data_IF_872850252177
#
_entry.id   IF_872850252177
#
_cell.length_a   1.000
_cell.length_b   1.000
_cell.length_c   1.000
_cell.angle_alpha   90.00
_cell.angle_beta   90.00
_cell.angle_gamma   90.00
#
_symmetry.space_group_name_H-M   'P 1'
#
loop_
_entity.id
_entity.type
_entity.pdbx_description
1 polymer ?
#
# COMPACT_ATOMS: atom_id res chain seq x y z
N UNK A 1 48.12 -56.69 14.03
CA UNK A 1 49.12 -55.75 13.80
C UNK A 1 48.06 -55.27 12.23
N UNK A 2 48.58 -56.30 11.52
CA UNK A 2 48.48 -56.51 10.06
C UNK A 2 47.14 -56.00 9.42
N UNK A 3 46.02 -56.37 10.09
CA UNK A 3 44.62 -56.26 10.23
C UNK A 3 43.88 -55.27 10.78
N UNK A 4 44.40 -54.39 11.43
CA UNK A 4 44.35 -53.60 12.41
C UNK A 4 44.70 -51.53 11.78
N UNK A 5 45.97 -51.98 10.86
CA UNK A 5 45.88 -50.69 9.67
C UNK A 5 45.49 -50.84 8.52
N UNK A 6 44.87 -51.99 8.07
CA UNK A 6 44.54 -52.08 6.68
C UNK A 6 42.64 -51.34 7.15
N UNK A 7 42.03 -51.59 8.41
CA UNK A 7 40.65 -50.86 9.05
C UNK A 7 40.73 -49.66 8.81
N UNK A 8 42.22 -49.12 9.65
CA UNK A 8 42.21 -47.50 10.28
C UNK A 8 42.01 -47.09 8.97
N UNK A 9 43.34 -47.39 7.78
CA UNK A 9 43.84 -46.79 6.61
C UNK A 9 42.15 -46.43 5.35
N UNK A 10 40.97 -47.26 6.17
CA UNK A 10 39.94 -47.44 4.94
C UNK A 10 39.08 -46.13 6.06
N UNK A 11 39.45 -46.12 6.99
CA UNK A 11 38.08 -45.14 7.83
C UNK A 11 38.50 -43.88 7.71
N UNK A 12 40.11 -43.55 8.03
CA UNK A 12 40.88 -42.61 7.80
C UNK A 12 40.11 -41.85 6.06
N UNK A 13 40.78 -42.52 5.09
CA UNK A 13 40.66 -42.50 3.79
C UNK A 13 38.82 -41.85 3.50
N UNK A 14 38.26 -43.16 4.37
CA UNK A 14 36.67 -42.51 4.11
C UNK A 14 36.50 -41.17 4.74
N UNK A 15 36.83 -41.06 6.04
CA UNK A 15 36.65 -38.82 6.31
C UNK A 15 37.36 -38.59 5.43
N UNK A 16 38.65 -38.25 4.82
CA UNK A 16 38.82 -37.11 4.37
C UNK A 16 38.26 -36.98 2.97
N UNK A 17 37.48 -38.48 2.12
CA UNK A 17 36.91 -38.31 1.54
C UNK A 17 35.47 -36.94 1.62
N UNK A 18 34.67 -37.69 2.58
CA UNK A 18 33.48 -36.61 3.44
C UNK A 18 34.11 -35.54 3.75
N UNK A 19 35.25 -35.12 4.48
CA UNK A 19 35.57 -33.79 4.40
C UNK A 19 35.83 -32.78 3.00
N UNK A 20 36.69 -33.37 1.80
CA UNK A 20 36.74 -33.15 0.91
C UNK A 20 35.26 -32.81 0.07
N UNK A 21 34.47 -33.80 0.19
CA UNK A 21 33.16 -33.54 -0.22
C UNK A 21 32.02 -32.12 0.52
N UNK A 22 32.33 -32.24 2.24
CA UNK A 22 31.88 -30.81 2.33
C UNK A 22 32.57 -29.54 1.98
N UNK A 23 33.83 -29.64 2.14
CA UNK A 23 34.69 -29.01 1.73
C UNK A 23 34.80 -27.92 0.49
N UNK A 24 33.96 -28.91 -0.36
CA UNK A 24 33.70 -28.42 -1.81
C UNK A 24 32.29 -28.14 -1.66
N UNK A 25 31.70 -28.77 -1.61
CA UNK A 25 29.95 -28.70 -1.79
C UNK A 25 29.25 -27.51 -1.10
N UNK A 26 29.98 -27.02 0.01
CA UNK A 26 29.59 -25.61 0.99
C UNK A 26 29.98 -24.86 0.27
N UNK A 27 31.06 -24.14 -0.32
CA UNK A 27 30.98 -23.03 -0.78
C UNK A 27 30.81 -23.21 -2.58
N UNK A 28 30.00 -24.13 -2.84
CA UNK A 28 29.58 -24.36 -4.31
C UNK A 28 28.19 -23.76 -4.16
N UNK A 29 27.69 -24.45 -2.94
CA UNK A 29 26.36 -24.00 -2.33
C UNK A 29 25.99 -22.52 -2.30
N UNK A 30 27.29 -22.20 -1.66
CA UNK A 30 27.20 -20.70 -0.91
C UNK A 30 27.49 -19.56 -2.31
N UNK A 31 27.80 -20.33 -3.34
CA UNK A 31 28.31 -19.46 -4.47
C UNK A 31 26.53 -19.12 -5.52
N UNK A 32 25.41 -19.98 -5.16
CA UNK A 32 24.58 -20.16 -5.42
C UNK A 32 23.60 -19.38 -4.91
N UNK A 33 23.48 -18.79 -3.54
CA UNK A 33 22.75 -18.93 -2.64
C UNK A 33 21.92 -17.47 -2.94
N UNK A 34 22.92 -16.23 -3.33
CA UNK A 34 22.54 -14.92 -3.98
C UNK A 34 20.89 -15.10 -4.75
N UNK A 35 20.93 -15.91 -5.52
CA UNK A 35 20.17 -16.13 -6.48
C UNK A 35 18.72 -16.44 -6.11
N UNK A 36 19.04 -17.70 -4.82
CA UNK A 36 18.26 -17.96 -4.69
C UNK A 36 17.30 -17.10 -3.35
N UNK A 37 17.97 -16.78 -2.92
CA UNK A 37 17.26 -15.20 -2.03
C UNK A 37 16.32 -14.82 -3.07
N UNK A 38 17.05 -13.68 -3.92
CA UNK A 38 16.34 -13.25 -4.85
C UNK A 38 15.48 -13.68 -5.58
N UNK A 39 14.88 -15.25 -6.07
CA UNK A 39 13.92 -15.52 -6.63
C UNK A 39 13.22 -15.66 -5.26
N UNK A 40 13.17 -15.83 -4.22
CA UNK A 40 12.31 -16.58 -3.02
C UNK A 40 11.67 -14.55 -2.74
N UNK A 41 12.45 -13.59 -3.01
CA UNK A 41 11.85 -12.58 -2.16
C UNK A 41 11.10 -12.17 -3.27
N UNK A 42 11.09 -12.45 -4.53
CA UNK A 42 10.19 -11.69 -6.12
C UNK A 42 9.07 -12.30 -5.75
N UNK A 43 8.81 -13.89 -5.28
CA UNK A 43 8.10 -14.51 -5.43
C UNK A 43 6.97 -14.56 -4.19
N UNK A 44 8.03 -13.76 -2.91
CA UNK A 44 6.97 -13.61 -1.70
C UNK A 44 6.01 -12.14 -2.23
N UNK A 45 7.17 -11.66 -2.43
CA UNK A 45 6.10 -9.75 -2.89
C UNK A 45 5.08 -10.26 -3.68
N UNK A 46 5.37 -10.90 -5.05
CA UNK A 46 3.94 -11.20 -6.05
C UNK A 46 2.96 -11.94 -5.05
N UNK A 47 3.48 -13.01 -4.14
CA UNK A 47 2.28 -13.95 -3.48
C UNK A 47 1.91 -13.01 -2.31
N UNK A 48 2.35 -11.94 -1.99
CA UNK A 48 2.05 -10.96 -0.59
C UNK A 48 0.91 -9.93 -1.47
N UNK A 49 1.74 -9.46 -2.39
CA UNK A 49 0.63 -8.62 -3.31
C UNK A 49 -0.94 -8.64 -4.00
N UNK A 50 -0.25 -10.30 -4.19
CA UNK A 50 -1.62 -11.00 -4.96
C UNK A 50 -2.66 -11.02 -3.66
N UNK A 51 -2.14 -11.63 -2.61
CA UNK A 51 -2.72 -12.17 -1.27
C UNK A 51 -3.57 -10.44 -0.85
N UNK A 52 -3.13 -9.49 -0.13
CA UNK A 52 -3.52 -8.23 -0.91
C UNK A 52 -4.22 -7.57 -1.14
N UNK A 53 -4.24 -7.98 -2.45
CA UNK A 53 -4.86 -7.42 -3.55
C UNK A 53 -6.73 -8.23 -3.20
N UNK A 54 -6.51 -9.46 -3.31
CA UNK A 54 -7.74 -10.10 -2.90
C UNK A 54 -8.12 -10.02 -1.46
N UNK A 55 -7.70 -9.50 -0.54
CA UNK A 55 -8.23 -8.95 0.88
C UNK A 55 -8.71 -7.52 0.56
N UNK A 56 -8.43 -6.35 -0.46
CA UNK A 56 -8.46 -5.50 -0.49
C UNK A 56 -9.99 -5.20 -1.75
N UNK A 57 -10.17 -6.48 -2.23
CA UNK A 57 -11.09 -6.23 -3.35
C UNK A 57 -12.50 -7.36 -2.05
N UNK A 58 -12.01 -8.28 -2.45
CA UNK A 58 -12.94 -9.41 -2.06
C UNK A 58 -13.12 -9.57 -0.61
N UNK A 59 -11.95 -9.52 0.36
CA UNK A 59 -11.88 -10.17 1.77
C UNK A 59 -12.44 -9.17 2.57
N UNK A 60 -11.90 -7.95 2.95
CA UNK A 60 -12.30 -6.75 3.47
C UNK A 60 -13.00 -5.80 2.75
N UNK A 61 -12.95 -6.16 1.84
CA UNK A 61 -13.92 -5.08 0.62
C UNK A 61 -13.24 -3.85 0.97
N UNK A 62 -11.81 -3.23 1.11
CA UNK A 62 -11.44 -2.15 1.23
C UNK A 62 -11.51 -1.18 0.26
N UNK A 63 -12.17 -1.86 -1.24
CA UNK A 63 -12.46 -1.11 -2.62
C UNK A 63 -14.12 -0.80 -2.39
N UNK A 64 -14.76 -0.62 -1.63
CA UNK A 64 -15.91 -0.31 -1.13
C UNK A 64 -15.62 0.93 -0.75
N UNK A 65 -15.10 1.40 -0.35
CA UNK A 65 -14.71 3.07 -0.20
C UNK A 65 -13.71 3.78 -0.62
N UNK A 66 -12.86 2.93 -0.41
CA UNK A 66 -11.11 3.57 -1.08
C UNK A 66 -10.81 3.30 -2.63
N UNK A 67 -11.92 2.82 -3.30
CA UNK A 67 -12.35 2.33 -4.93
C UNK A 67 -11.23 1.27 -5.85
N UNK A 68 -11.15 1.56 -6.88
CA UNK A 68 -10.62 0.54 -7.41
C UNK A 68 -8.83 1.23 -7.10
N UNK A 69 -7.65 0.19 -7.25
CA UNK A 69 -6.23 0.85 -6.95
C UNK A 69 -6.25 1.58 -5.74
N UNK A 70 -7.05 1.55 -4.83
CA UNK A 70 -7.41 3.07 -3.76
C UNK A 70 -7.33 4.16 -4.48
N UNK A 71 -7.53 4.38 -5.99
CA UNK A 71 -8.01 5.92 -5.96
C UNK A 71 -8.63 7.13 -5.11
N UNK A 72 -9.24 6.62 -4.40
CA UNK A 72 -10.65 7.35 -2.94
C UNK A 72 -11.83 7.49 -3.91
N UNK A 73 -12.60 7.56 -2.96
CA UNK A 73 -14.22 7.62 -3.09
C UNK A 73 -14.98 8.28 -2.53
N UNK A 74 -15.66 8.86 -2.55
CA UNK A 74 -17.43 9.77 -1.72
C UNK A 74 -17.90 8.28 -1.34
N UNK A 75 -17.90 8.13 -0.17
CA UNK A 75 -18.92 7.24 0.46
C UNK A 75 -19.80 7.61 1.09
N UNK A 76 -21.62 7.22 0.78
CA UNK A 76 -22.29 7.58 1.66
C UNK A 76 -22.48 6.72 2.85
N UNK A 77 -22.53 7.37 4.64
CA UNK A 77 -22.32 6.52 5.36
C UNK A 77 -23.63 7.64 6.24
N UNK A 78 -24.20 6.72 7.31
CA UNK A 78 -25.42 7.15 8.31
C UNK A 78 -24.00 7.18 9.70
N UNK A 79 -24.52 8.46 10.26
CA UNK A 79 -24.04 9.06 11.16
C UNK A 79 -25.25 9.07 12.27
N UNK A 80 -24.46 7.91 13.53
CA UNK A 80 -25.80 6.99 14.39
C UNK A 80 -25.21 7.94 15.60
N UNK A 81 -26.18 7.95 16.68
CA UNK A 81 -26.06 8.47 18.11
C UNK A 81 -25.18 7.44 19.34
N UNK A 82 -24.87 8.04 20.27
CA UNK A 82 -24.42 6.83 20.99
C UNK A 82 -25.07 5.90 21.24
N UNK A 83 -26.90 6.10 21.30
CA UNK A 83 -27.45 4.59 21.16
C UNK A 83 -28.26 4.08 20.29
N UNK A 84 -27.30 4.57 19.23
CA UNK A 84 -27.60 3.77 18.20
C UNK A 84 -28.80 4.30 16.84
N UNK A 85 -29.32 5.39 17.17
CA UNK A 85 -30.47 6.26 16.61
C UNK A 85 -30.03 6.96 15.23
N UNK A 86 -30.69 6.63 14.71
CA UNK A 86 -29.98 7.44 13.09
C UNK A 86 -30.10 9.03 12.88
N UNK A 87 -29.19 9.30 12.70
CA UNK A 87 -28.57 10.79 12.64
C UNK A 87 -29.22 11.42 11.68
N UNK A 88 -28.04 11.09 10.36
CA UNK A 88 -28.21 12.03 9.23
C UNK A 88 -27.11 10.95 8.17
N UNK A 89 -27.70 10.84 6.81
CA UNK A 89 -26.66 10.28 6.07
C UNK A 89 -25.49 11.58 5.92
N UNK A 90 -24.55 11.40 5.33
CA UNK A 90 -23.29 11.84 4.80
C UNK A 90 -22.53 11.63 4.18
N UNK A 91 -21.88 12.37 2.97
CA UNK A 91 -20.84 11.77 2.25
C UNK A 91 -19.35 11.92 2.55
N UNK A 92 -19.20 10.91 2.68
CA UNK A 92 -17.60 10.53 3.45
C UNK A 92 -16.56 10.84 1.94
N UNK A 93 -15.78 11.52 2.45
CA UNK A 93 -14.98 11.36 1.06
C UNK A 93 -13.34 10.47 1.79
N UNK A 94 -13.57 9.10 1.42
CA UNK A 94 -12.80 8.25 1.64
C UNK A 94 -11.63 8.62 0.90
N UNK A 95 -10.34 8.80 1.68
CA UNK A 95 -8.95 9.43 1.02
C UNK A 95 -8.23 8.69 0.23
N UNK A 96 -7.74 8.93 -1.09
CA UNK A 96 -7.32 8.17 -1.98
C UNK A 96 -5.60 7.38 -1.16
N UNK A 97 -5.80 6.12 -1.57
CA UNK A 97 -5.03 5.24 -0.58
C UNK A 97 -3.57 5.16 -1.14
N UNK A 98 -3.43 4.89 -2.92
CA UNK A 98 -2.66 5.42 -4.00
C UNK A 98 -1.84 6.26 -3.51
N UNK A 99 -2.05 6.89 -2.78
CA UNK A 99 -0.91 8.28 -2.12
C UNK A 99 -0.63 7.87 -0.55
N UNK A 100 -0.88 6.95 0.41
CA UNK A 100 -0.71 7.30 1.60
C UNK A 100 0.32 6.82 1.95
N UNK A 101 1.20 6.37 1.43
CA UNK A 101 2.59 6.26 1.86
C UNK A 101 3.69 7.49 1.58
N UNK A 102 2.92 8.35 0.77
CA UNK A 102 3.98 9.89 0.37
C UNK A 102 3.16 10.35 1.91
N UNK A 103 2.36 10.28 2.51
CA UNK A 103 1.74 11.12 3.76
C UNK A 103 2.17 10.41 5.32
N UNK A 104 2.09 9.41 5.46
CA UNK A 104 2.35 8.22 6.01
C UNK A 104 3.28 7.26 6.40
N UNK A 105 3.47 6.83 7.37
CA UNK A 105 4.51 5.77 7.48
C UNK A 105 3.91 4.45 7.53
N UNK A 106 4.53 3.19 7.18
CA UNK A 106 3.95 2.30 7.13
C UNK A 106 3.11 1.45 9.00
N UNK A 107 4.05 1.98 9.65
CA UNK A 107 3.37 1.60 10.85
C UNK A 107 2.41 2.88 11.38
N UNK A 108 2.50 3.95 10.88
CA UNK A 108 1.01 4.73 11.08
C UNK A 108 -0.22 4.01 10.48
N UNK A 109 -0.18 3.46 9.15
CA UNK A 109 -0.93 3.08 8.27
C UNK A 109 -1.38 1.66 8.95
N UNK A 110 -0.71 0.62 8.97
CA UNK A 110 -0.43 -0.18 10.14
C UNK A 110 -1.66 -0.05 11.71
N UNK A 111 -1.30 0.63 11.98
CA UNK A 111 -1.81 1.53 13.20
C UNK A 111 -3.55 1.54 12.81
N UNK A 112 -3.84 2.27 11.95
CA UNK A 112 -4.94 2.90 11.22
C UNK A 112 -6.30 1.36 10.31
N UNK A 113 -4.71 0.32 10.03
CA UNK A 113 -5.94 -0.82 10.01
C UNK A 113 -5.72 -1.53 11.02
N UNK A 114 -5.35 -1.15 11.88
CA UNK A 114 -5.61 -2.60 13.72
C UNK A 114 -6.69 -1.45 14.27
N UNK A 115 -6.71 -0.56 13.97
CA UNK A 115 -7.68 0.35 14.98
C UNK A 115 -8.71 0.89 14.56
N UNK A 116 -8.71 0.95 12.79
CA UNK A 116 -9.52 2.25 12.51
C UNK A 116 -9.09 3.58 12.35
N UNK A 117 -10.48 4.23 12.05
CA UNK A 117 -10.51 6.17 12.13
C UNK A 117 -11.53 6.51 11.99
N UNK A 118 -12.09 7.32 13.20
CA UNK A 118 -12.72 8.42 12.92
C UNK A 118 -14.31 7.98 13.06
N UNK A 119 -14.43 6.50 13.56
CA UNK A 119 -15.74 5.55 13.69
C UNK A 119 -16.39 5.20 12.29
N UNK A 120 -15.59 6.09 11.58
CA UNK A 120 -16.67 5.15 9.73
C UNK A 120 -15.51 4.54 9.43
N UNK A 121 -13.78 4.38 9.20
CA UNK A 121 -13.48 3.18 9.24
C UNK A 121 -13.35 2.16 10.06
N UNK A 122 -13.42 1.13 9.54
CA UNK A 122 -13.76 -0.39 11.31
C UNK A 122 -12.12 -0.35 11.14
N UNK A 123 -11.91 -0.99 12.35
CA UNK A 123 -11.25 -2.05 13.01
C UNK A 123 -10.77 -3.20 12.03
N UNK A 124 -9.85 -3.27 11.47
CA UNK A 124 -9.64 -5.01 10.83
C UNK A 124 -8.70 -5.75 11.24
N UNK A 125 -7.58 -5.33 11.97
CA UNK A 125 -7.08 -5.85 12.89
C UNK A 125 -7.09 -6.61 13.86
N UNK A 126 -6.71 -7.45 14.33
CA UNK A 126 -7.01 -8.53 15.63
C UNK A 126 -6.62 -7.51 16.86
N UNK A 127 -5.88 -6.83 16.47
CA UNK A 127 -5.16 -5.63 17.79
C UNK A 127 -6.30 -5.15 18.41
N UNK A 128 -6.91 -4.60 17.14
CA UNK A 128 -8.61 -3.51 17.26
C UNK A 128 -9.97 -4.59 17.21
N UNK A 129 -9.56 -5.76 17.48
CA UNK A 129 -10.97 -6.96 17.26
C UNK A 129 -11.41 -6.47 15.91
N UNK A 130 -10.43 -6.40 14.87
CA UNK A 130 -11.24 -7.20 13.22
C UNK A 130 -11.07 -8.25 13.44
N UNK A 131 -11.28 -8.77 12.04
CA UNK A 131 -11.07 -10.28 11.46
C UNK A 131 -9.87 -10.40 11.12
N UNK A 132 -9.26 -9.91 10.82
CA UNK A 132 -7.83 -9.92 10.22
C UNK A 132 -6.82 -10.27 10.69
N UNK A 133 -5.41 -10.92 10.69
CA UNK A 133 -4.09 -11.32 11.70
C UNK A 133 -3.30 -10.50 10.97
N UNK A 134 -1.94 -10.34 11.87
CA UNK A 134 -1.06 -9.47 11.62
C UNK A 134 -0.51 -9.55 9.98
N UNK A 135 -0.46 -11.05 9.97
CA UNK A 135 0.24 -11.44 8.81
C UNK A 135 -0.68 -10.92 7.09
N UNK A 136 -1.57 -10.99 7.62
CA UNK A 136 -3.34 -10.57 6.56
C UNK A 136 -2.85 -8.98 6.56
N UNK A 137 -2.52 -7.81 7.27
CA UNK A 137 -2.37 -6.85 7.32
C UNK A 137 -0.83 -6.41 7.07
N UNK A 138 0.13 -7.38 6.90
CA UNK A 138 0.96 -6.96 6.21
C UNK A 138 0.74 -7.56 4.43
N UNK A 139 0.12 -8.51 4.43
CA UNK A 139 -0.17 -8.86 3.16
C UNK A 139 -1.12 -7.74 2.34
N UNK A 140 -2.06 -7.02 3.16
CA UNK A 140 -2.37 -5.65 2.54
C UNK A 140 -1.63 -4.65 2.71
N UNK A 141 -0.56 -4.66 3.46
CA UNK A 141 0.38 -3.50 2.89
C UNK A 141 1.69 -3.79 2.02
N UNK A 142 2.02 -5.00 1.44
CA UNK A 142 2.14 -5.35 0.08
C UNK A 142 1.21 -4.87 -0.73
N UNK A 143 -0.01 -5.04 -0.76
CA UNK A 143 -0.77 -4.66 -1.62
C UNK A 143 -0.51 -2.72 -2.36
N UNK A 144 -0.89 -2.40 -0.87
CA UNK A 144 -0.67 -0.41 -1.06
C UNK A 144 0.44 -0.47 -1.64
N UNK A 145 1.76 -0.97 -1.29
CA UNK A 145 2.85 -0.61 -1.87
C UNK A 145 2.77 -0.96 -3.14
N UNK A 146 2.28 -1.59 -3.64
CA UNK A 146 2.25 -1.76 -5.09
C UNK A 146 1.62 -0.41 -5.68
N UNK A 147 0.34 -0.28 -5.11
CA UNK A 147 -0.58 0.72 -5.67
C UNK A 147 0.08 2.21 -5.93
N UNK A 148 1.11 2.51 -5.19
CA UNK A 148 1.72 3.77 -4.93
C UNK A 148 1.95 4.55 -6.52
N UNK A 149 1.40 5.84 -6.26
CA UNK A 149 1.86 6.28 -7.56
C UNK A 149 3.03 7.21 -7.13
N UNK A 150 3.40 7.72 -8.68
CA UNK A 150 4.95 8.20 -8.49
C UNK A 150 4.86 9.88 -8.39
N UNK A 151 5.60 10.32 -7.52
CA UNK A 151 5.39 11.50 -6.97
C UNK A 151 5.05 13.13 -8.02
N UNK A 152 5.51 12.87 -9.72
CA UNK A 152 4.95 12.97 -10.42
C UNK A 152 3.54 13.39 -10.89
N UNK A 153 3.50 12.42 -10.79
CA UNK A 153 1.30 12.17 -10.95
C UNK A 153 0.93 12.68 -10.13
N UNK A 154 1.47 12.47 -8.88
CA UNK A 154 0.79 13.32 -7.25
C UNK A 154 0.77 14.19 -7.55
N UNK A 155 1.52 15.37 -7.79
CA UNK A 155 1.62 16.53 -7.56
C UNK A 155 0.82 17.39 -9.37
N UNK A 156 0.71 16.32 -10.50
CA UNK A 156 -0.43 16.53 -11.34
C UNK A 156 -1.62 16.03 -11.11
N UNK A 157 -2.07 15.90 -9.96
CA UNK A 157 -3.27 15.27 -9.61
C UNK A 157 -3.80 16.01 -8.62
N UNK A 158 -2.77 16.90 -7.83
CA UNK A 158 -3.23 18.36 -7.12
C UNK A 158 -3.04 19.46 -7.36
N UNK A 159 -2.42 19.63 -8.30
CA UNK A 159 -2.67 20.93 -9.40
C UNK A 159 -3.88 21.13 -9.79
N UNK A 160 -4.58 19.76 -10.75
CA UNK A 160 -5.34 19.90 -11.32
C UNK A 160 -6.91 19.85 -10.27
N UNK A 161 -6.70 19.36 -8.89
CA UNK A 161 -7.54 19.60 -8.07
C UNK A 161 -7.77 20.63 -7.46
N UNK A 162 -6.34 21.90 -7.28
CA UNK A 162 -6.12 22.75 -6.61
C UNK A 162 -7.06 24.04 -7.78
N UNK A 163 -6.43 23.65 -9.15
CA UNK A 163 -7.57 24.48 -10.47
C UNK A 163 -8.89 24.62 -10.02
N UNK A 164 -9.19 23.33 -9.83
CA UNK A 164 -10.63 23.06 -10.23
C UNK A 164 -10.95 23.90 -8.95
N UNK A 165 -10.89 22.90 -7.87
CA UNK A 165 -11.36 24.43 -6.71
C UNK A 165 -11.36 25.70 -6.59
N UNK A 166 -10.20 26.47 -7.43
CA UNK A 166 -9.90 27.72 -7.75
C UNK A 166 -11.35 28.09 -8.27
N UNK A 167 -11.14 27.23 -9.82
CA UNK A 167 -12.84 27.52 -10.39
C UNK A 167 -13.64 27.62 -10.11
N UNK A 168 -14.28 26.79 -8.92
CA UNK A 168 -15.24 26.62 -8.01
C UNK A 168 -15.66 28.16 -7.61
N UNK A 169 -14.53 27.95 -6.58
CA UNK A 169 -14.25 29.51 -5.68
C UNK A 169 -14.89 30.81 -6.39
N UNK A 170 -13.86 30.96 -7.31
CA UNK A 170 -14.31 32.27 -8.66
C UNK A 170 -15.72 32.12 -9.25
N UNK A 171 -16.17 31.08 -9.25
CA UNK A 171 -17.53 31.26 -10.15
C UNK A 171 -18.88 31.34 -8.74
N UNK A 172 -18.16 30.81 -7.76
CA UNK A 172 -18.78 31.60 -6.47
C UNK A 172 -19.49 33.17 -6.17
N UNK A 173 -17.48 34.09 -6.05
CA UNK A 173 -17.32 35.02 -5.78
C UNK A 173 -17.35 35.91 -7.17
N UNK A 174 -16.99 35.20 -8.43
CA UNK A 174 -16.82 36.21 -9.36
C UNK A 174 -17.98 35.91 -10.50
N UNK A 175 -18.92 35.15 -10.54
CA UNK A 175 -20.20 34.82 -11.39
C UNK A 175 -19.90 35.75 -12.82
N UNK A 176 -19.86 36.59 -12.88
CA UNK A 176 -19.61 37.91 -13.81
C UNK A 176 -18.09 37.05 -15.08
N UNK A 177 -17.21 36.71 -14.61
CA UNK A 177 -16.03 35.78 -14.80
C UNK A 177 -16.72 34.60 -15.79
N UNK A 178 -17.83 34.36 -15.23
CA UNK A 178 -18.92 32.89 -15.68
C UNK A 178 -19.79 33.07 -16.56
N UNK A 179 -20.02 34.57 -16.90
CA UNK A 179 -21.30 35.07 -17.64
C UNK A 179 -21.42 34.47 -19.04
N UNK A 180 -22.32 34.15 -19.81
CA UNK A 180 -22.08 33.96 -21.25
C UNK A 180 -22.32 35.37 -22.33
N UNK A 181 -21.23 35.61 -23.32
CA UNK A 181 -20.14 34.07 -23.68
C UNK A 181 -18.75 33.87 -22.24
N UNK A 182 -18.73 33.01 -22.13
CA UNK A 182 -17.68 32.50 -21.12
C UNK A 182 -16.67 33.23 -21.78
N UNK A 183 -15.37 33.45 -21.37
CA UNK A 183 -13.98 33.95 -21.94
C UNK A 183 -13.14 33.43 -20.94
N UNK A 184 -13.35 31.89 -21.44
CA UNK A 184 -12.59 30.97 -21.34
C UNK A 184 -10.83 31.54 -21.05
N UNK A 185 -10.28 32.35 -21.56
CA UNK A 185 -8.89 33.09 -21.35
C UNK A 185 -8.98 33.56 -20.08
N UNK A 186 -9.76 34.11 -20.18
CA UNK A 186 -9.85 35.57 -18.88
C UNK A 186 -10.26 34.64 -17.48
N UNK A 187 -10.91 33.31 -17.77
CA UNK A 187 -11.27 32.36 -16.45
C UNK A 187 -9.67 31.82 -15.95
N UNK A 188 -8.92 31.13 -17.45
CA UNK A 188 -7.84 30.30 -17.16
C UNK A 188 -6.83 31.49 -16.43
N UNK A 189 -6.35 32.74 -17.09
CA UNK A 189 -6.15 33.90 -16.61
C UNK A 189 -5.70 34.03 -14.85
N UNK A 190 -7.02 34.28 -14.48
CA UNK A 190 -7.60 34.55 -13.33
C UNK A 190 -7.35 33.15 -12.20
N UNK A 191 -7.52 31.92 -12.61
CA UNK A 191 -7.06 30.40 -11.84
C UNK A 191 -5.85 30.61 -11.97
N UNK A 192 -5.26 31.00 -12.98
CA UNK A 192 -3.75 31.05 -12.95
C UNK A 192 -2.75 31.60 -11.96
N UNK A 193 -3.31 33.37 -11.91
CA UNK A 193 -2.61 34.28 -11.06
C UNK A 193 -3.05 33.91 -9.48
N UNK A 194 -4.33 33.56 -9.07
CA UNK A 194 -4.67 32.79 -7.77
C UNK A 194 -3.81 31.65 -7.45
N UNK A 195 -3.75 30.70 -8.34
CA UNK A 195 -2.17 29.46 -7.91
C UNK A 195 -1.07 30.01 -8.30
N UNK A 196 -0.53 30.95 -8.92
CA UNK A 196 0.74 31.21 -8.58
C UNK A 196 0.81 32.13 -6.82
N UNK A 197 -0.37 32.73 -6.67
CA UNK A 197 -0.02 33.52 -5.13
C UNK A 197 -0.39 32.47 -4.04
N UNK A 198 -0.62 31.33 -4.25
CA UNK A 198 -0.64 30.73 -3.02
C UNK A 198 0.16 29.96 -2.70
#
# INVERSE_FOLDING_TARGET
>A
EELEGKRLDLTLGANLVMLAVIGVSLPLYWLGEPGREEGRNVETDRIFTNRGENIYIEGAQCISCHGPEGAGASVSTAITSESGEFVAQVSWKAPALNTVLSRFSEDEVLHTLNFGRNGVMPAWGAGGGGPLTDQQLEEVMFYLRSIQIDETRIRAQVDAGLRQAVEEMLAAEQPELFAEPVDAEAVAAAVDDFVADA
#
